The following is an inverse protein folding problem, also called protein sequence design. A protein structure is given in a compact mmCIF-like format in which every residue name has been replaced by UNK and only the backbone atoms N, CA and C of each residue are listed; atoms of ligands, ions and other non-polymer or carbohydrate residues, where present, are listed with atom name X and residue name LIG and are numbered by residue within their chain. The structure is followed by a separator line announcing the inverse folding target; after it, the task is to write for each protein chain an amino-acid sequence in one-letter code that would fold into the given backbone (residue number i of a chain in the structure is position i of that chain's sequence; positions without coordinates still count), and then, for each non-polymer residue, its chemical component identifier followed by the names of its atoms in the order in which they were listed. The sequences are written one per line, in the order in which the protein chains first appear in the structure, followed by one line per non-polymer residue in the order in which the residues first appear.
data_IF_594857305331
#
_entry.id   IF_594857305331
#
_cell.length_a   1.000
_cell.length_b   1.000
_cell.length_c   1.000
_cell.angle_alpha   90.00
_cell.angle_beta   90.00
_cell.angle_gamma   90.00
#
_symmetry.space_group_name_H-M   'P 1'
#
loop_
_entity.id
_entity.type
_entity.pdbx_description
1 polymer ?
#
# COMPACT_ATOMS: atom_id res chain seq x y z
N UNK A 1 -18.06 -23.39 -2.61
CA UNK A 1 -17.82 -22.27 -3.96
C UNK A 1 -18.00 -21.00 -3.76
N UNK A 2 -16.67 -20.43 -3.02
CA UNK A 2 -16.54 -19.06 -2.48
C UNK A 2 -15.92 -18.41 -3.85
N UNK A 3 -17.08 -17.69 -4.13
CA UNK A 3 -16.92 -16.43 -4.99
C UNK A 3 -15.28 -15.78 -4.99
N UNK A 4 -14.44 -16.19 -5.12
CA UNK A 4 -13.54 -15.20 -5.82
C UNK A 4 -13.66 -13.93 -6.29
N UNK A 5 -13.78 -12.74 -5.52
CA UNK A 5 -13.95 -11.32 -6.10
C UNK A 5 -12.64 -11.46 -6.63
N UNK A 6 -12.74 -11.20 -8.17
CA UNK A 6 -11.49 -10.74 -8.78
C UNK A 6 -11.38 -9.73 -9.01
N UNK A 7 -10.48 -9.67 -7.98
CA UNK A 7 -9.57 -8.10 -7.96
C UNK A 7 -9.02 -7.32 -9.23
N UNK A 8 -9.86 -6.78 -9.48
CA UNK A 8 -9.69 -5.94 -11.10
C UNK A 8 -8.60 -4.93 -10.73
N UNK A 9 -8.32 -4.67 -9.66
CA UNK A 9 -7.20 -3.54 -9.22
C UNK A 9 -5.79 -4.10 -9.88
N UNK A 10 -5.45 -2.51 -10.34
CA UNK A 10 -4.39 -2.26 -11.59
C UNK A 10 -3.01 -2.57 -10.27
N UNK A 11 -2.77 -2.88 -8.96
CA UNK A 11 -1.93 -2.94 -8.06
C UNK A 11 -2.53 -3.80 -6.91
N UNK A 12 -1.67 -5.47 -6.93
CA UNK A 12 -2.11 -6.12 -5.93
C UNK A 12 -1.00 -5.72 -4.55
N UNK A 13 -1.09 -5.90 -3.24
CA UNK A 13 -0.28 -6.26 -2.37
C UNK A 13 -0.48 -7.25 -1.30
N UNK A 14 0.05 -8.34 -1.19
CA UNK A 14 -0.14 -9.03 -0.20
C UNK A 14 0.25 -8.55 1.01
N UNK A 15 -0.51 -8.08 2.02
CA UNK A 15 -0.40 -7.95 3.57
C UNK A 15 -0.37 -8.46 4.74
N UNK A 16 0.24 -9.78 4.72
CA UNK A 16 0.52 -10.80 6.07
C UNK A 16 -0.76 -11.60 5.74
N UNK A 17 -0.43 -12.12 4.97
CA UNK A 17 -1.63 -13.04 3.85
C UNK A 17 -2.86 -12.56 3.72
N UNK A 18 -3.66 -11.33 3.96
CA UNK A 18 -4.01 -11.04 3.43
C UNK A 18 -4.03 -10.16 1.88
N UNK A 19 -4.54 -9.90 0.66
CA UNK A 19 -5.00 -9.43 -0.44
C UNK A 19 -5.64 -8.15 -0.82
N UNK A 20 -4.58 -7.01 -1.01
CA UNK A 20 -5.01 -5.90 -1.06
C UNK A 20 -5.40 -5.21 -2.13
N UNK A 21 -6.05 -4.46 -3.11
CA UNK A 21 -6.22 -4.28 -4.28
C UNK A 21 -6.15 -2.60 -3.85
N UNK A 22 -5.10 -1.88 -4.67
CA UNK A 22 -5.20 -0.53 -5.36
C UNK A 22 -5.32 0.01 -6.60
N UNK A 23 -5.62 1.38 -6.46
CA UNK A 23 -5.34 2.22 -8.16
C UNK A 23 -4.52 2.60 -7.73
N UNK A 24 -3.68 2.64 -9.05
CA UNK A 24 -2.49 3.86 -9.21
C UNK A 24 -2.56 5.27 -8.88
N UNK A 25 -1.96 5.64 -7.82
CA UNK A 25 -1.98 6.95 -7.49
C UNK A 25 -1.95 8.14 -8.65
N UNK A 26 -2.48 9.19 -8.62
CA UNK A 26 -2.87 10.23 -9.22
C UNK A 26 -1.62 11.05 -9.06
N UNK A 27 -1.61 12.27 -9.92
CA UNK A 27 -0.77 13.72 -9.50
C UNK A 27 -1.71 14.24 -8.69
N UNK A 28 -2.75 14.02 -8.48
CA UNK A 28 -3.33 15.26 -7.09
C UNK A 28 -3.07 14.13 -5.75
N UNK A 29 -3.09 12.73 -5.49
CA UNK A 29 -2.29 11.83 -4.09
C UNK A 29 -1.07 11.80 -4.05
N UNK A 30 -0.10 12.04 -4.70
CA UNK A 30 1.35 12.04 -5.27
C UNK A 30 1.67 13.77 -4.17
N UNK A 31 0.95 14.87 -5.25
CA UNK A 31 1.10 16.46 -4.59
C UNK A 31 1.07 16.55 -3.21
N UNK A 32 -0.10 15.75 -2.55
CA UNK A 32 -0.53 15.80 -1.00
C UNK A 32 -0.15 14.91 -0.76
N UNK A 33 0.53 13.65 -0.96
CA UNK A 33 1.55 12.89 -0.25
C UNK A 33 3.03 14.00 0.09
N UNK A 34 3.46 14.95 -0.48
CA UNK A 34 4.73 15.39 -0.72
C UNK A 34 4.39 17.06 0.43
N UNK A 35 3.32 17.11 -0.17
CA UNK A 35 3.11 18.31 0.75
C UNK A 35 3.05 18.01 2.38
N UNK A 36 1.83 16.99 2.75
CA UNK A 36 1.75 16.24 3.96
C UNK A 36 3.33 15.78 4.11
N UNK A 37 4.22 14.81 3.39
CA UNK A 37 5.08 14.47 4.18
C UNK A 37 6.50 15.27 4.56
N UNK A 38 6.18 16.68 4.36
CA UNK A 38 6.91 17.70 5.01
C UNK A 38 6.74 17.68 6.76
N UNK A 39 5.34 17.43 6.87
CA UNK A 39 4.93 17.47 8.22
C UNK A 39 4.83 16.45 8.96
N UNK A 40 4.28 15.07 8.11
CA UNK A 40 4.21 13.83 9.09
C UNK A 40 4.70 12.45 7.82
N UNK A 41 5.45 11.71 7.53
CA UNK A 41 5.64 10.89 6.81
C UNK A 41 5.00 9.37 7.07
N UNK A 42 4.48 9.57 8.24
CA UNK A 42 3.33 8.42 8.51
C UNK A 42 1.87 8.58 8.14
N UNK A 43 1.45 10.15 7.99
CA UNK A 43 -0.07 10.68 7.92
C UNK A 43 0.06 11.10 6.63
N UNK A 44 1.23 11.16 5.51
CA UNK A 44 1.13 10.79 4.06
C UNK A 44 0.85 10.08 3.98
N UNK A 45 1.91 8.90 4.09
CA UNK A 45 1.81 7.38 3.53
C UNK A 45 0.09 6.73 3.68
N UNK A 46 -0.38 7.02 5.52
CA UNK A 46 -1.28 6.15 5.44
C UNK A 46 -2.74 7.20 4.70
N UNK A 47 -2.96 8.60 4.15
CA UNK A 47 -3.44 9.19 3.41
C UNK A 47 -3.44 8.47 1.96
N UNK A 48 -2.56 8.62 1.78
CA UNK A 48 -2.15 8.15 -0.01
C UNK A 48 -2.93 6.69 0.28
N UNK A 49 -2.40 5.98 0.91
CA UNK A 49 -3.00 4.01 1.09
C UNK A 49 -4.48 4.19 1.05
N UNK A 50 -4.89 4.96 2.01
CA UNK A 50 -6.64 4.50 2.25
C UNK A 50 -7.26 5.61 0.55
N UNK A 51 -6.57 6.37 0.49
CA UNK A 51 -6.97 7.41 -1.13
C UNK A 51 -7.21 6.37 -2.04
N UNK A 52 -6.17 4.99 -2.43
CA UNK A 52 -5.91 4.39 -3.27
C UNK A 52 -6.21 2.81 -2.96
N UNK A 53 -6.58 2.45 -1.97
CA UNK A 53 -7.57 0.81 -1.40
C UNK A 53 -9.11 1.10 -2.10
N UNK A 54 -8.86 -0.56 -2.64
CA UNK A 54 -10.20 -0.45 -2.88
C UNK A 54 -11.12 -0.82 -2.21
N UNK A 55 -10.36 -1.62 -1.14
CA UNK A 55 -11.00 -1.90 0.31
C UNK A 55 -10.45 -1.12 1.34
N UNK A 56 -11.50 0.00 1.63
CA UNK A 56 -10.74 0.86 2.62
C UNK A 56 -10.96 0.46 3.91
N UNK A 57 -12.08 -0.15 4.03
CA UNK A 57 -12.11 -0.52 5.75
C UNK A 57 -11.57 -1.63 6.26
N UNK A 58 -10.56 -2.76 4.96
CA UNK A 58 -10.30 -4.00 5.05
C UNK A 58 -8.85 -3.01 5.61
N UNK A 59 -8.26 -2.52 4.84
CA UNK A 59 -6.56 -1.84 4.85
C UNK A 59 -6.71 -1.16 6.14
N UNK A 60 -7.66 -0.50 6.93
CA UNK A 60 -7.92 0.62 7.89
C UNK A 60 -7.46 -0.58 9.76
N UNK A 61 -8.00 -1.61 9.02
CA UNK A 61 -7.65 -2.75 10.07
C UNK A 61 -6.46 -3.06 10.00
N UNK A 62 -5.88 -3.41 8.92
CA UNK A 62 -4.89 -3.66 9.10
C UNK A 62 -3.23 -2.80 9.24
N UNK A 63 -4.01 -1.28 9.13
CA UNK A 63 -3.04 -0.04 9.40
C UNK A 63 -2.48 -0.32 10.97
N UNK A 64 -4.22 -0.58 11.26
CA UNK A 64 -4.47 -0.06 12.93
C UNK A 64 -3.84 -1.08 13.52
N UNK A 65 -3.64 -2.48 13.05
CA UNK A 65 -2.91 -3.72 13.87
C UNK A 65 -1.55 -4.11 13.60
N UNK A 66 -0.73 -3.11 12.24
CA UNK A 66 0.49 -3.40 12.12
C UNK A 66 0.84 -1.95 11.03
N UNK A 67 1.06 -0.52 12.10
CA UNK A 67 1.39 0.32 11.39
C UNK A 67 2.73 0.34 11.11
N UNK A 68 3.90 -0.21 11.01
CA UNK A 68 4.82 -0.49 10.31
C UNK A 68 4.88 -0.40 9.27
N UNK A 69 3.37 -1.45 8.27
CA UNK A 69 3.88 -1.40 7.16
C UNK A 69 3.16 -0.15 6.29
N UNK A 70 2.83 0.79 6.48
CA UNK A 70 1.99 1.85 6.35
C UNK A 70 3.49 2.83 4.92
N UNK A 71 4.31 3.24 5.69
CA UNK A 71 5.27 3.74 5.33
C UNK A 71 5.69 2.69 3.96
N UNK A 72 5.79 1.49 3.88
CA UNK A 72 6.26 0.19 2.81
C UNK A 72 5.02 -0.02 1.47
N UNK A 73 3.90 0.23 2.59
CA UNK A 73 3.05 0.33 0.93
C UNK A 73 2.89 1.84 0.55
N UNK A 74 2.99 2.34 1.07
CA UNK A 74 2.81 3.81 0.79
C UNK A 74 4.22 3.93 -0.39
N UNK A 75 5.52 3.66 -0.44
CA UNK A 75 6.63 3.33 -1.53
C UNK A 75 6.09 2.51 -2.98
N UNK A 76 5.58 1.67 -2.36
CA UNK A 76 5.49 0.71 -3.40
C UNK A 76 4.37 1.49 -3.95
N UNK A 77 3.14 2.23 -4.08
CA UNK A 77 2.34 2.68 -4.38
C UNK A 77 3.31 4.03 -5.48
N UNK A 78 4.32 4.77 -4.52
CA UNK A 78 4.63 5.55 -5.60
C UNK A 78 5.65 5.05 -6.28
N UNK A 79 6.24 4.10 -6.34
CA UNK A 79 6.92 3.57 -6.95
C UNK A 79 6.50 2.80 -8.12
N UNK A 80 5.35 2.26 -8.59
CA UNK A 80 4.53 1.63 -9.53
C UNK A 80 3.82 3.06 -10.33
N UNK A 81 3.71 4.12 -9.43
CA UNK A 81 3.18 5.80 -10.24
C UNK A 81 4.04 6.48 -10.97
N UNK A 82 5.71 5.98 -10.30
CA UNK A 82 6.40 6.60 -10.98
C UNK A 82 7.28 5.67 -12.50
N UNK A 83 6.65 4.54 -12.38
CA UNK A 83 7.38 3.61 -13.74
C UNK A 83 6.25 3.12 -14.30
N UNK A 84 5.11 3.43 -14.28
CA UNK A 84 3.98 2.98 -15.01
C UNK A 84 3.48 1.21 -14.99
N UNK A 85 4.46 0.93 -14.06
CA UNK A 85 4.91 -0.96 -13.97
C UNK A 85 4.51 -1.60 -12.67
N UNK A 86 3.86 -2.49 -12.33
CA UNK A 86 2.96 -3.46 -11.84
C UNK A 86 4.34 -4.33 -10.88
N UNK A 87 4.30 -4.03 -9.52
CA UNK A 87 5.37 -4.51 -8.66
C UNK A 87 4.87 -5.69 -7.83
N UNK A 88 5.15 -7.04 -8.36
CA UNK A 88 4.63 -8.02 -7.18
C UNK A 88 5.73 -7.84 -6.13
N UNK A 89 5.09 -8.13 -4.83
CA UNK A 89 6.03 -8.31 -3.57
C UNK A 89 6.19 -9.76 -2.94
N UNK A 90 6.82 -10.29 -3.58
CA UNK A 90 6.87 -11.65 -3.46
C UNK A 90 8.65 -11.40 -2.94
N UNK A 91 8.42 -12.18 -1.36
CA UNK A 91 9.59 -12.23 -0.54
C UNK A 91 10.13 -11.20 -0.07
N UNK A 92 9.64 -10.46 1.23
CA UNK A 92 10.60 -9.71 2.05
C UNK A 92 11.41 -10.65 2.73
N UNK A 93 12.90 -10.61 2.65
CA UNK A 93 13.52 -11.31 3.79
C UNK A 93 13.51 -10.91 4.69
N UNK A 94 12.92 -12.09 5.47
CA UNK A 94 12.87 -12.13 6.67
C UNK A 94 14.21 -11.61 8.01
N UNK A 95 14.14 -10.47 8.36
CA UNK A 95 15.06 -10.62 8.59
C UNK A 95 15.11 -11.31 10.37
N UNK A 96 15.18 -12.89 10.22
CA UNK A 96 15.97 -13.50 10.93
C UNK A 96 17.10 -13.33 11.17
N UNK A 97 17.61 -12.26 11.91
CA UNK A 97 19.40 -12.29 11.92
C UNK A 97 19.37 -13.76 12.96
N UNK A 98 19.70 -14.81 12.51
CA UNK A 98 20.52 -15.30 13.03
C UNK A 98 21.66 -15.18 13.82
N UNK A 99 21.74 -15.17 14.95
CA UNK A 99 22.62 -15.32 15.87
C UNK A 99 22.16 -15.30 17.26
#
# INVERSE_FOLDING_TARGET
MTKEKENNSPIVINVGGETFGFKVPGHAEIKFYYDTGADSLYEASRNLILACAADREGIKKVISQKPAVVPQIAVNLLRIAGTGMEVKLENFPSTAADS
#
